data_IF_028087871439
#
_entry.id   IF_028087871439
#
_cell.length_a   1.000
_cell.length_b   1.000
_cell.length_c   1.000
_cell.angle_alpha   90.00
_cell.angle_beta   90.00
_cell.angle_gamma   90.00
#
_symmetry.space_group_name_H-M   'P 1'
#
loop_
_entity.id
_entity.type
_entity.pdbx_description
1 polymer ?
#
# COMPACT_ATOMS: atom_id res chain seq x y z
N UNK A 1 12.89 4.40 41.01
CA UNK A 1 11.60 3.98 40.47
C UNK A 1 12.39 3.41 38.83
N UNK A 2 12.55 1.94 39.02
CA UNK A 2 12.84 1.00 38.36
C UNK A 2 11.99 0.97 36.87
N UNK A 3 12.26 1.15 35.96
CA UNK A 3 11.74 1.01 34.49
C UNK A 3 11.68 -0.58 34.21
N UNK A 4 10.76 -1.26 33.88
CA UNK A 4 11.04 -2.89 33.84
C UNK A 4 11.51 -2.69 32.19
N UNK A 5 13.05 -3.14 32.20
CA UNK A 5 13.61 -3.62 30.86
C UNK A 5 13.25 -4.58 30.29
N UNK A 6 11.91 -5.38 30.38
CA UNK A 6 11.36 -5.75 29.39
C UNK A 6 10.62 -5.21 28.38
N UNK A 7 11.39 -4.93 27.13
CA UNK A 7 10.78 -4.38 25.79
C UNK A 7 10.45 -5.53 25.44
N UNK A 8 9.05 -5.64 25.50
CA UNK A 8 8.01 -6.46 24.65
C UNK A 8 8.81 -6.49 22.89
N UNK A 9 9.90 -7.03 22.81
CA UNK A 9 9.81 -7.58 21.32
C UNK A 9 8.59 -8.11 20.43
N UNK A 10 7.36 -7.43 20.71
CA UNK A 10 6.64 -7.14 19.62
C UNK A 10 7.36 -6.93 18.81
N UNK A 11 7.59 -7.39 17.98
CA UNK A 11 7.42 -6.81 16.45
C UNK A 11 5.79 -6.65 15.68
N UNK A 12 6.13 -5.02 16.54
CA UNK A 12 4.46 -4.21 16.14
C UNK A 12 4.64 -4.32 14.82
N UNK A 13 4.05 -5.31 13.79
CA UNK A 13 3.89 -5.51 12.04
C UNK A 13 3.24 -4.85 11.79
N UNK A 14 2.96 -3.63 11.53
CA UNK A 14 2.49 -2.51 10.84
C UNK A 14 1.91 -3.18 9.72
N UNK A 15 1.23 -3.27 9.35
CA UNK A 15 0.00 -3.45 8.10
C UNK A 15 0.99 -3.26 7.32
N UNK A 16 1.62 -4.14 6.37
CA UNK A 16 2.55 -3.95 5.46
C UNK A 16 3.22 -2.29 5.06
N UNK A 17 3.70 -1.87 6.26
CA UNK A 17 4.54 -0.56 5.95
C UNK A 17 6.18 -0.72 6.06
N UNK A 18 6.76 -1.69 5.49
CA UNK A 18 8.06 -1.32 4.68
C UNK A 18 9.14 -0.83 6.04
N UNK A 19 9.79 -1.67 6.61
CA UNK A 19 11.10 -1.44 7.83
C UNK A 19 11.81 -2.47 7.33
N UNK A 20 13.01 -2.46 6.76
CA UNK A 20 14.27 -2.50 6.54
C UNK A 20 15.64 -2.03 5.76
N UNK A 21 16.23 -1.80 6.36
CA UNK A 21 17.90 -0.67 6.13
C UNK A 21 18.51 -1.66 4.92
N UNK A 22 18.98 -0.74 3.91
CA UNK A 22 20.06 -1.24 3.19
C UNK A 22 20.48 -0.01 2.25
N UNK A 23 22.12 0.07 2.47
CA UNK A 23 22.15 1.78 1.55
C UNK A 23 22.57 1.30 -0.05
N UNK A 24 22.81 2.48 -0.54
CA UNK A 24 23.88 3.04 -1.29
C UNK A 24 23.42 2.88 -2.94
N UNK A 25 23.99 3.38 -4.01
CA UNK A 25 23.54 4.60 -4.80
C UNK A 25 23.22 4.70 -6.41
N UNK A 26 23.00 5.82 -6.91
CA UNK A 26 22.94 6.15 -8.42
C UNK A 26 21.77 5.59 -9.25
N UNK A 27 21.45 6.20 -9.91
CA UNK A 27 21.05 7.60 -10.77
C UNK A 27 20.28 8.07 -11.71
N UNK A 28 20.50 9.78 -11.91
CA UNK A 28 20.25 9.82 -13.33
C UNK A 28 18.93 10.22 -14.22
N UNK A 29 18.86 11.53 -14.70
CA UNK A 29 17.70 12.04 -14.91
C UNK A 29 17.59 12.49 -16.02
N UNK A 30 15.99 11.93 -16.53
CA UNK A 30 15.78 13.38 -17.87
C UNK A 30 13.98 13.32 -17.96
N UNK A 31 13.76 14.88 -18.03
CA UNK A 31 12.37 14.16 -18.37
C UNK A 31 12.31 15.49 -19.75
N UNK A 32 11.26 14.92 -21.09
CA UNK A 32 10.81 15.50 -21.73
C UNK A 32 9.68 15.64 -22.10
N UNK A 33 8.92 17.30 -21.81
CA UNK A 33 7.85 17.60 -22.93
C UNK A 33 6.51 17.23 -23.22
N UNK A 34 5.95 17.99 -21.90
CA UNK A 34 4.40 18.15 -21.98
C UNK A 34 3.88 18.48 -23.97
N UNK A 35 2.29 17.72 -23.94
CA UNK A 35 1.13 18.61 -23.72
C UNK A 35 0.47 18.56 -25.08
N UNK A 36 -0.32 18.93 -25.27
CA UNK A 36 -2.25 17.89 -25.06
C UNK A 36 -2.74 17.98 -26.24
N UNK A 37 -4.01 17.04 -26.05
CA UNK A 37 -5.46 17.22 -27.05
C UNK A 37 -6.60 17.49 -26.16
N UNK A 38 -7.47 17.87 -26.24
CA UNK A 38 -8.83 18.39 -25.83
C UNK A 38 -9.71 17.35 -27.04
N UNK A 39 -10.57 16.29 -25.86
CA UNK A 39 -11.64 15.87 -26.54
C UNK A 39 -12.94 15.69 -25.02
N UNK A 40 -13.84 15.97 -25.64
CA UNK A 40 -14.75 15.85 -24.48
C UNK A 40 -16.20 14.86 -25.29
N UNK A 41 -16.56 14.16 -24.22
CA UNK A 41 -17.30 12.93 -24.40
C UNK A 41 -17.55 11.64 -23.34
N UNK A 42 -18.04 11.52 -22.53
CA UNK A 42 -18.03 10.46 -21.81
C UNK A 42 -17.64 9.50 -21.29
N UNK A 43 -18.05 8.71 -19.79
CA UNK A 43 -16.69 7.53 -19.74
C UNK A 43 -16.55 6.44 -20.33
N UNK A 44 -15.76 6.73 -21.26
CA UNK A 44 -15.53 5.56 -22.10
C UNK A 44 -14.42 5.05 -21.35
N UNK A 45 -14.37 3.97 -21.31
CA UNK A 45 -13.12 3.21 -20.69
C UNK A 45 -11.86 3.91 -21.29
N UNK A 46 -11.28 4.41 -20.73
CA UNK A 46 -9.62 5.29 -21.39
C UNK A 46 -9.12 3.79 -21.42
N UNK A 47 -8.51 3.60 -22.72
CA UNK A 47 -7.57 3.16 -23.24
C UNK A 47 -6.38 2.47 -21.94
N UNK A 48 -6.35 1.24 -21.48
CA UNK A 48 -5.60 0.81 -20.52
C UNK A 48 -4.04 1.24 -20.87
N UNK A 49 -3.20 1.80 -19.75
CA UNK A 49 -2.09 2.08 -20.26
C UNK A 49 -0.91 1.22 -21.48
N UNK A 50 -0.46 1.65 -22.25
CA UNK A 50 0.72 0.77 -22.60
C UNK A 50 1.57 -0.24 -21.88
N UNK A 51 2.19 0.27 -20.69
CA UNK A 51 2.81 -1.00 -19.93
C UNK A 51 1.65 -1.77 -18.74
N UNK A 52 0.47 -1.52 -18.79
CA UNK A 52 -0.51 -2.35 -18.51
C UNK A 52 -0.71 -4.40 -19.73
N UNK A 53 -0.06 -4.01 -20.54
CA UNK A 53 0.58 -5.22 -21.03
C UNK A 53 1.20 -6.58 -20.69
N UNK A 54 2.43 -5.28 -19.78
CA UNK A 54 3.34 -5.95 -19.36
C UNK A 54 3.18 -7.15 -18.00
N UNK A 55 1.67 -6.56 -17.22
CA UNK A 55 1.58 -7.58 -16.63
C UNK A 55 0.60 -8.80 -16.48
N UNK A 56 0.46 -9.11 -18.08
CA UNK A 56 -0.11 -10.37 -18.58
C UNK A 56 -1.24 -10.40 -18.33
N UNK A 57 -1.42 -11.52 -19.65
CA UNK A 57 -3.04 -11.63 -20.06
C UNK A 57 -3.92 -11.58 -18.69
N UNK A 58 -5.15 -11.63 -19.00
CA UNK A 58 -6.22 -11.59 -17.81
C UNK A 58 -5.96 -10.55 -16.74
N UNK A 59 -5.11 -9.80 -16.39
CA UNK A 59 -4.90 -8.64 -15.70
C UNK A 59 -5.66 -7.72 -16.02
N UNK A 60 -6.85 -7.14 -14.97
CA UNK A 60 -7.26 -6.29 -14.89
C UNK A 60 -6.85 -4.69 -14.31
N UNK A 61 -6.50 -3.61 -15.20
CA UNK A 61 -5.86 -2.46 -14.25
C UNK A 61 -7.44 -1.45 -14.55
N UNK A 62 -7.21 -0.94 -13.23
CA UNK A 62 -8.39 0.21 -12.81
C UNK A 62 -7.61 1.24 -12.77
N UNK A 63 -7.51 2.48 -13.32
CA UNK A 63 -7.37 3.97 -13.15
C UNK A 63 -7.36 4.43 -12.39
N UNK A 64 -6.60 5.33 -11.94
CA UNK A 64 -6.39 6.54 -10.75
C UNK A 64 -7.25 7.50 -10.58
N UNK A 65 -7.82 7.65 -9.38
CA UNK A 65 -9.32 8.27 -9.23
C UNK A 65 -9.67 7.44 -7.72
N UNK A 66 -10.71 8.01 -7.72
CA UNK A 66 -11.83 7.44 -6.70
C UNK A 66 -11.95 6.16 -6.43
N UNK A 67 -11.88 5.18 -5.64
CA UNK A 67 -11.87 3.82 -5.27
C UNK A 67 -13.18 3.72 -5.19
N UNK A 68 -14.12 2.56 -6.06
CA UNK A 68 -15.31 2.17 -6.29
C UNK A 68 -15.65 1.46 -4.59
N UNK A 69 -16.74 1.45 -4.53
CA UNK A 69 -17.19 0.40 -2.49
C UNK A 69 -16.87 -0.74 -2.93
N UNK A 70 -16.03 -1.21 -1.68
CA UNK A 70 -15.61 -2.49 -1.57
C UNK A 70 -14.41 -2.95 -2.87
N UNK A 71 -14.06 -2.13 -3.21
CA UNK A 71 -12.49 -2.27 -4.31
C UNK A 71 -11.53 -2.37 -3.75
N UNK A 72 -10.40 -3.25 -3.97
CA UNK A 72 -9.58 -3.15 -3.45
C UNK A 72 -8.55 -1.92 -3.11
N UNK A 73 -8.82 -0.75 -3.64
CA UNK A 73 -8.30 0.55 -3.28
C UNK A 73 -9.45 1.30 -2.33
N UNK A 74 -10.56 0.97 -1.91
CA UNK A 74 -11.60 1.39 -1.07
C UNK A 74 -11.40 1.02 0.29
N UNK A 75 -10.79 -0.53 0.33
CA UNK A 75 -10.54 -1.14 1.49
C UNK A 75 -9.04 -0.56 2.24
N UNK A 76 -8.06 -0.24 0.94
CA UNK A 76 -6.73 0.49 1.58
C UNK A 76 -6.78 1.93 1.72
N UNK A 77 -7.82 2.67 0.90
CA UNK A 77 -8.23 4.25 1.70
C UNK A 77 -8.71 4.08 2.83
N UNK A 78 -9.59 2.94 3.17
CA UNK A 78 -10.34 2.98 4.69
C UNK A 78 -9.79 2.38 5.75
N UNK A 79 -8.27 1.72 5.83
CA UNK A 79 -7.49 1.10 6.64
C UNK A 79 -6.31 2.63 7.07
N UNK A 80 -6.17 3.34 5.82
CA UNK A 80 -5.69 4.79 6.11
C UNK A 80 -6.15 5.34 6.74
N UNK A 81 -7.30 5.89 6.89
CA UNK A 81 -8.26 6.57 7.33
C UNK A 81 -8.85 6.55 8.49
N UNK A 82 -8.70 4.84 9.26
CA UNK A 82 -8.23 4.04 10.22
C UNK A 82 -7.26 4.69 11.04
N UNK A 83 -6.30 4.72 10.46
CA UNK A 83 -4.94 4.78 10.76
C UNK A 83 -4.69 6.51 11.39
N UNK A 84 -5.44 7.49 10.43
CA UNK A 84 -5.17 9.03 10.51
C UNK A 84 -5.75 9.09 11.28
N UNK A 85 -7.07 8.23 11.77
CA UNK A 85 -8.20 8.88 13.03
C UNK A 85 -7.92 7.99 14.43
N UNK A 86 -6.12 7.18 14.72
CA UNK A 86 -6.10 6.78 15.91
C UNK A 86 -6.74 5.12 16.38
N UNK A 87 -7.41 5.04 15.23
CA UNK A 87 -8.53 3.93 15.69
C UNK A 87 -7.58 2.81 15.25
N UNK A 88 -6.61 2.11 15.89
CA UNK A 88 -5.46 0.67 15.35
C UNK A 88 -6.31 -0.46 15.19
N UNK A 89 -7.28 -0.44 16.22
CA UNK A 89 -8.13 -2.02 16.51
C UNK A 89 -9.06 -2.04 15.31
N UNK A 90 -9.51 -0.81 14.25
CA UNK A 90 -10.48 -0.96 12.94
C UNK A 90 -9.49 -1.48 11.81
N UNK A 91 -8.47 -1.14 11.89
CA UNK A 91 -7.01 -1.78 11.02
C UNK A 91 -7.84 -3.16 10.80
N UNK A 92 -7.99 -3.82 12.19
CA UNK A 92 -7.42 -5.26 12.15
C UNK A 92 -8.83 -5.93 11.42
N UNK A 93 -10.16 -4.96 10.65
CA UNK A 93 -11.03 -5.61 10.17
C UNK A 93 -11.02 -5.41 8.62
N UNK A 94 -9.88 -5.15 8.28
CA UNK A 94 -9.15 -4.88 6.68
C UNK A 94 -8.49 -5.69 6.73
N UNK A 95 -7.51 -6.64 7.06
CA UNK A 95 -6.96 -7.89 7.38
C UNK A 95 -7.40 -8.90 7.09
N UNK A 96 -7.09 -10.39 6.62
CA UNK A 96 -7.80 -11.26 6.17
C UNK A 96 -8.49 -11.49 7.35
N UNK A 97 -9.53 -12.77 7.15
CA UNK A 97 -10.34 -13.38 8.16
C UNK A 97 -9.04 -13.79 9.72
N UNK A 98 -8.51 -15.00 8.75
CA UNK A 98 -7.25 -15.40 9.74
C UNK A 98 -6.49 -15.08 10.67
N UNK A 99 -6.17 -13.74 10.41
CA UNK A 99 -5.13 -12.70 10.77
C UNK A 99 -6.26 -12.01 11.95
N UNK A 100 -7.08 -11.52 11.79
CA UNK A 100 -7.68 -10.77 12.76
C UNK A 100 -8.37 -10.96 14.19
N UNK A 101 -8.13 -12.11 14.53
CA UNK A 101 -8.27 -12.49 15.88
C UNK A 101 -6.83 -11.82 16.85
N UNK A 102 -5.43 -12.05 16.18
CA UNK A 102 -3.99 -12.13 16.40
C UNK A 102 -4.41 -10.80 16.06
N UNK A 103 -4.28 -9.59 14.98
CA UNK A 103 -4.20 -8.16 14.92
C UNK A 103 -4.92 -7.57 16.10
N UNK A 104 -6.34 -8.15 16.75
CA UNK A 104 -7.23 -7.74 17.51
C UNK A 104 -6.44 -7.62 19.40
N UNK A 105 -6.00 -9.12 19.40
CA UNK A 105 -5.08 -9.36 20.47
C UNK A 105 -3.65 -7.93 20.72
N UNK A 106 -2.84 -8.09 20.12
CA UNK A 106 -2.15 -7.22 19.61
C UNK A 106 -2.38 -5.55 20.15
N UNK A 107 -3.32 -5.22 19.14
CA UNK A 107 -4.22 -3.75 19.20
C UNK A 107 -4.41 -3.27 21.08
N UNK A 108 -5.24 -4.59 21.39
CA UNK A 108 -5.77 -4.60 22.12
C UNK A 108 -5.10 -4.64 23.50
N UNK A 109 -3.86 -5.10 23.86
CA UNK A 109 -3.07 -5.04 24.82
C UNK A 109 -2.22 -3.89 24.72
N UNK A 110 -2.07 -3.27 23.33
CA UNK A 110 -0.77 -1.79 23.55
C UNK A 110 -0.97 -1.02 23.85
N UNK A 111 -0.77 0.07 24.46
CA UNK A 111 -0.66 1.39 24.62
C UNK A 111 -0.78 2.66 23.30
N UNK A 112 -2.20 3.16 23.32
CA UNK A 112 -2.34 3.84 22.25
C UNK A 112 -1.12 4.83 22.01
N UNK A 113 -0.62 5.53 22.94
CA UNK A 113 0.43 6.58 22.70
C UNK A 113 2.01 5.58 22.11
N UNK A 114 2.14 4.29 22.13
CA UNK A 114 3.14 3.56 21.98
C UNK A 114 2.65 3.17 20.21
N UNK A 115 1.56 3.11 19.90
CA UNK A 115 1.29 2.71 18.93
C UNK A 115 1.23 3.90 17.76
N UNK A 116 0.75 5.10 18.06
CA UNK A 116 0.44 6.59 17.75
C UNK A 116 2.40 6.56 17.02
N UNK A 117 3.03 6.63 18.06
CA UNK A 117 4.19 6.76 18.01
C UNK A 117 4.80 6.11 16.65
N UNK A 118 4.63 4.97 16.55
CA UNK A 118 4.94 3.89 15.54
C UNK A 118 4.77 3.71 14.23
N UNK A 119 3.39 4.37 14.45
CA UNK A 119 2.49 4.56 12.73
C UNK A 119 2.86 6.10 11.79
N UNK A 120 2.78 5.14 10.52
CA UNK A 120 3.13 6.27 9.63
C UNK A 120 2.11 7.47 9.42
N UNK A 121 2.68 8.51 9.30
CA UNK A 121 1.52 9.43 8.87
C UNK A 121 1.13 9.72 7.17
N UNK A 122 0.43 10.24 6.63
CA UNK A 122 -0.16 10.23 5.68
C UNK A 122 -0.08 11.65 5.19
N UNK A 123 0.51 12.41 3.64
CA UNK A 123 -0.14 13.26 3.30
C UNK A 123 -0.58 12.97 1.75
N UNK A 124 -1.34 13.66 1.36
CA UNK A 124 -2.37 13.64 -0.31
C UNK A 124 -1.95 12.46 -0.68
N UNK A 125 -2.03 11.49 -0.03
CA UNK A 125 -2.20 9.65 -0.56
C UNK A 125 -3.50 9.95 -1.00
N UNK A 126 -3.73 9.23 -2.18
CA UNK A 126 -4.29 8.47 -3.55
C UNK A 126 -4.13 7.44 -3.96
N UNK A 127 -5.15 7.16 -4.43
CA UNK A 127 -5.00 5.54 -4.82
C UNK A 127 -4.99 5.97 -6.61
N UNK A 128 -3.64 5.39 -6.88
CA UNK A 128 -3.26 5.70 -8.09
C UNK A 128 -4.10 4.37 -8.95
N UNK A 129 -2.87 3.47 -9.89
CA UNK A 129 -3.60 2.31 -10.68
C UNK A 129 -4.35 1.04 -9.38
N UNK A 130 -4.60 0.05 -9.82
CA UNK A 130 -5.11 -0.78 -9.00
C UNK A 130 -4.83 -2.00 -10.28
N UNK A 131 -3.91 -3.28 -9.86
CA UNK A 131 -3.93 -4.44 -10.89
C UNK A 131 -4.77 -5.59 -10.21
N UNK A 132 -4.92 -5.83 -10.99
CA UNK A 132 -6.02 -7.23 -10.63
C UNK A 132 -5.85 -8.68 -11.41
N UNK A 133 -5.79 -9.44 -10.51
CA UNK A 133 -5.30 -10.96 -11.33
C UNK A 133 -6.24 -12.28 -10.41
N UNK A 134 -7.31 -12.33 -10.73
CA UNK A 134 -8.56 -13.47 -10.37
C UNK A 134 -8.64 -12.45 -8.39
N UNK A 135 -8.21 -13.44 -7.82
CA UNK A 135 -8.36 -12.81 -6.33
C UNK A 135 -7.59 -12.23 -5.42
N UNK A 136 -6.15 -11.51 -6.51
CA UNK A 136 -4.94 -10.69 -6.26
C UNK A 136 -5.53 -9.65 -6.54
N UNK A 137 -4.98 -8.52 -6.03
CA UNK A 137 -4.82 -6.88 -6.51
C UNK A 137 -3.69 -6.73 -5.87
N UNK A 138 -2.68 -5.71 -6.51
CA UNK A 138 -1.90 -4.68 -6.20
C UNK A 138 -2.40 -3.23 -6.28
N UNK A 139 -2.24 -2.30 -5.11
CA UNK A 139 -2.63 -0.94 -5.60
C UNK A 139 -1.37 -0.44 -5.36
N UNK A 140 -1.56 0.87 -6.24
CA UNK A 140 -0.68 1.78 -5.98
C UNK A 140 -0.56 2.84 -5.22
N UNK A 141 -0.54 3.64 -5.32
CA UNK A 141 -0.77 5.16 -3.91
C UNK A 141 0.70 6.44 -4.70
N UNK A 142 -0.50 7.50 -4.65
CA UNK A 142 0.73 8.47 -4.92
C UNK A 142 0.32 9.74 -3.47
N UNK A 143 1.11 10.57 -3.02
CA UNK A 143 1.71 11.51 -2.31
C UNK A 143 2.89 11.01 -1.37
N UNK A 144 2.34 11.41 -0.11
CA UNK A 144 3.49 11.33 0.77
C UNK A 144 3.56 10.36 1.96
N UNK A 145 4.37 9.11 2.51
CA UNK A 145 4.12 8.60 3.50
C UNK A 145 5.52 8.87 4.56
N UNK A 146 4.98 8.94 5.53
CA UNK A 146 6.28 9.26 6.51
C UNK A 146 6.43 8.52 7.77
N UNK A 147 7.41 7.78 7.69
CA UNK A 147 7.26 6.30 8.67
C UNK A 147 8.66 6.95 9.67
N UNK A 148 8.04 7.07 11.01
CA UNK A 148 9.49 7.13 12.11
C UNK A 148 10.81 6.98 11.97
N UNK A 149 10.68 5.27 12.09
CA UNK A 149 11.45 4.36 11.70
C UNK A 149 12.50 4.61 10.23
N UNK A 150 12.20 4.83 9.62
CA UNK A 150 12.54 5.05 7.97
C UNK A 150 13.46 5.98 7.66
N UNK A 151 14.67 5.85 6.89
CA UNK A 151 15.73 6.93 6.58
C UNK A 151 16.04 7.04 5.15
N UNK A 152 14.86 8.13 4.54
CA UNK A 152 14.27 8.95 4.54
C UNK A 152 13.07 8.81 5.68
N UNK A 153 12.98 9.41 6.36
CA UNK A 153 11.82 9.89 7.07
C UNK A 153 10.29 9.62 6.62
N UNK A 154 10.54 10.81 5.33
CA UNK A 154 9.32 11.06 4.52
C UNK A 154 9.53 10.59 3.03
N UNK A 155 8.85 9.85 2.01
CA UNK A 155 8.99 9.34 0.57
C UNK A 155 7.65 10.22 0.19
N UNK A 156 8.29 10.34 -1.08
CA UNK A 156 6.93 10.71 -1.52
C UNK A 156 7.32 10.33 -2.96
N UNK A 157 5.75 10.11 -3.91
CA UNK A 157 5.71 9.59 -5.05
C UNK A 157 4.42 10.36 -5.60
N UNK A 158 5.21 10.80 -6.77
CA UNK A 158 4.34 11.59 -7.42
C UNK A 158 3.96 10.74 -8.84
N UNK A 159 4.45 9.76 -9.09
CA UNK A 159 3.99 8.72 -10.48
C UNK A 159 3.00 7.81 -10.20
N UNK A 160 1.98 7.60 -10.97
CA UNK A 160 0.83 7.06 -10.48
C UNK A 160 1.03 5.84 -11.16
N UNK A 161 1.81 4.99 -12.07
CA UNK A 161 2.45 4.46 -12.93
C UNK A 161 3.67 3.89 -11.74
N UNK A 162 4.00 4.30 -11.00
CA UNK A 162 5.04 4.42 -10.58
C UNK A 162 5.07 2.44 -10.05
N UNK A 163 6.11 1.55 -10.58
CA UNK A 163 6.51 0.05 -10.14
C UNK A 163 5.92 -0.62 -10.82
N UNK A 164 4.55 0.12 -11.75
CA UNK A 164 3.62 -0.59 -12.18
C UNK A 164 4.47 -0.55 -13.85
N UNK A 165 5.33 0.33 -14.44
CA UNK A 165 5.51 0.69 -15.49
C UNK A 165 7.42 0.08 -15.40
N UNK A 166 7.32 -0.96 -14.62
CA UNK A 166 8.90 -1.49 -14.16
C UNK A 166 8.83 -2.09 -15.97
N UNK A 167 8.25 -2.59 -16.39
CA UNK A 167 7.90 -4.10 -17.50
C UNK A 167 7.94 -5.30 -16.79
N UNK A 168 7.95 -5.77 -15.62
CA UNK A 168 7.56 -6.72 -14.93
C UNK A 168 6.01 -7.50 -14.85
N UNK A 169 5.97 -8.53 -14.64
CA UNK A 169 4.64 -9.06 -14.37
C UNK A 169 3.72 -8.79 -13.57
N UNK A 170 2.68 -9.31 -13.51
CA UNK A 170 1.50 -9.00 -11.88
C UNK A 170 2.45 -10.20 -10.93
N UNK A 171 2.86 -11.41 -11.77
CA UNK A 171 3.36 -12.50 -10.43
C UNK A 171 4.16 -11.80 -9.76
N UNK A 172 5.82 -10.99 -11.06
CA UNK A 172 7.13 -10.47 -10.06
C UNK A 172 6.23 -9.67 -8.90
N UNK A 173 5.72 -8.22 -9.80
CA UNK A 173 5.27 -7.33 -8.81
C UNK A 173 4.32 -7.78 -7.22
N UNK A 174 3.55 -9.20 -7.57
CA UNK A 174 2.90 -9.99 -6.71
C UNK A 174 4.03 -10.16 -5.59
N UNK A 175 4.79 -11.34 -5.92
CA UNK A 175 6.12 -11.21 -5.33
C UNK A 175 7.04 -10.78 -4.52
N UNK A 176 7.24 -9.53 -5.47
CA UNK A 176 7.89 -8.30 -4.62
C UNK A 176 7.29 -7.99 -3.55
N UNK A 177 5.79 -7.49 -3.48
CA UNK A 177 5.38 -7.31 -2.71
C UNK A 177 5.02 -7.63 -1.74
N UNK A 178 5.00 -9.24 -1.59
CA UNK A 178 4.80 -9.62 -0.70
C UNK A 178 6.10 -9.99 0.20
N UNK A 179 7.14 -10.03 -0.26
CA UNK A 179 8.78 -10.58 0.16
C UNK A 179 9.52 -9.77 0.63
N UNK A 180 8.92 -8.54 -0.07
CA UNK A 180 10.19 -7.10 -0.21
C UNK A 180 9.00 -6.27 0.09
N UNK A 181 8.98 -6.10 1.44
CA UNK A 181 8.59 -4.12 1.92
C UNK A 181 9.48 -3.40 1.97
N UNK A 182 10.60 -3.39 1.43
CA UNK A 182 11.60 -2.72 2.17
C UNK A 182 11.58 -1.43 1.91
N UNK A 183 11.10 -0.49 1.04
CA UNK A 183 10.94 0.68 0.56
C UNK A 183 10.09 1.43 0.99
N UNK A 184 9.68 2.43 1.28
CA UNK A 184 8.34 3.64 2.02
C UNK A 184 7.89 3.77 0.84
N UNK A 185 7.51 3.30 -0.08
CA UNK A 185 6.83 3.50 -1.78
C UNK A 185 6.70 1.76 -2.28
N UNK A 186 5.97 1.05 -2.18
CA UNK A 186 5.37 -0.44 -2.48
C UNK A 186 4.09 -0.32 -3.27
N UNK A 187 3.66 -1.44 -4.32
CA UNK A 187 2.91 -1.59 -4.08
C UNK A 187 1.85 -2.31 -2.64
N UNK A 188 1.06 -2.47 -2.31
CA UNK A 188 0.40 -2.97 -1.43
C UNK A 188 -0.46 -4.34 -2.12
N UNK A 189 -0.29 -5.72 -1.50
CA UNK A 189 -0.99 -6.38 -2.13
C UNK A 189 -2.40 -6.37 -0.91
N UNK A 190 -3.18 -7.16 -1.97
CA UNK A 190 -4.92 -7.49 -1.46
C UNK A 190 -5.06 -8.49 -2.17
N UNK A 191 -5.86 -9.45 -1.02
CA UNK A 191 -6.81 -10.72 -1.19
C UNK A 191 -8.15 -10.68 -1.54
N UNK A 192 -8.79 -11.53 -2.24
CA UNK A 192 -10.23 -11.43 -2.10
C UNK A 192 -10.66 -12.96 -1.26
N UNK A 193 -11.22 -12.71 -0.19
CA UNK A 193 -11.35 -13.99 0.44
C UNK A 193 -13.07 -13.82 0.79
N UNK A 194 -13.99 -14.73 -0.05
CA UNK A 194 -15.53 -14.70 -0.14
C UNK A 194 -16.28 -13.73 -0.41
N UNK A 195 -15.75 -12.82 -1.74
CA UNK A 195 -16.51 -11.95 -1.97
C UNK A 195 -16.00 -10.48 -1.46
N UNK A 196 -14.78 -10.53 -0.70
CA UNK A 196 -14.79 -9.07 -0.11
C UNK A 196 -12.59 -9.00 0.25
N UNK A 197 -12.60 -7.81 0.02
CA UNK A 197 -10.92 -7.79 -0.26
C UNK A 197 -10.47 -7.36 1.11
N UNK A 198 -9.30 -7.61 1.65
CA UNK A 198 -8.55 -7.60 2.39
C UNK A 198 -7.11 -7.36 2.28
N UNK A 199 -6.76 -6.58 2.98
CA UNK A 199 -5.18 -6.44 2.62
C UNK A 199 -4.43 -7.47 3.16
N UNK A 200 -3.41 -7.77 2.01
CA UNK A 200 -3.00 -9.31 2.55
C UNK A 200 -1.30 -9.27 2.99
N UNK A 201 -1.57 -10.25 4.30
CA UNK A 201 -0.40 -10.37 5.08
C UNK A 201 0.56 -12.01 5.11
N UNK A 202 1.23 -11.86 5.66
CA UNK A 202 1.85 -13.24 5.83
C UNK A 202 1.70 -13.91 6.85
N UNK A 203 2.00 -12.51 7.83
CA UNK A 203 2.40 -12.50 8.84
C UNK A 203 1.51 -11.33 10.18
N UNK A 204 1.01 -12.47 10.89
CA UNK A 204 1.00 -12.07 12.29
C UNK A 204 1.89 -13.19 13.38
#
# INVERSE_FOLDING_TARGET
MRIPTGMVSCSIVVLAMALATGCSPDGSSTPGGSSPSTGTGRPTGGASPSWARSLGSGVTVTTPGAAASGSPGAVLTSAIAAIEAGNYAKICHYLQPSQQPKCKSEFGSAQASAIATAMPTFKNLTVSYTATDGTKALVGLTGTICSPEQKPSCVTNNDAAAIFDSGKTFAELWMESVTSISNGYSLTPMIEVNGKWYGYSTGF
#
